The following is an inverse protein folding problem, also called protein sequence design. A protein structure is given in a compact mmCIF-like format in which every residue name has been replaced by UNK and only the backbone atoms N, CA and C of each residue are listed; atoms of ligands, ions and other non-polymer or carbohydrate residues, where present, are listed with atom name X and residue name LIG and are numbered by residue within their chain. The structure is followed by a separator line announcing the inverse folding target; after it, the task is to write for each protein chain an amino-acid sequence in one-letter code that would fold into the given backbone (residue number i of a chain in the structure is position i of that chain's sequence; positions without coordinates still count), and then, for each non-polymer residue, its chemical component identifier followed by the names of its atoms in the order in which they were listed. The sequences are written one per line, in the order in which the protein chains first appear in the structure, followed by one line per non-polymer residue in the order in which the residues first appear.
data_IF_026388942031
#
_entry.id   IF_026388942031
#
_cell.length_a   1.000
_cell.length_b   1.000
_cell.length_c   1.000
_cell.angle_alpha   90.00
_cell.angle_beta   90.00
_cell.angle_gamma   90.00
#
_symmetry.space_group_name_H-M   'P 1'
#
loop_
_entity.id
_entity.type
_entity.pdbx_description
1 polymer ?
#
# COMPACT_ATOMS: atom_id res chain seq x y z
N UNK A 1 -11.73 -75.84 -43.30
CA UNK A 1 -12.36 -75.14 -43.11
C UNK A 1 -11.98 -74.70 -41.62
N UNK A 2 -10.69 -74.45 -40.62
CA UNK A 2 -10.95 -74.72 -39.62
C UNK A 2 -9.70 -73.63 -39.47
N UNK A 3 -8.82 -73.20 -40.41
CA UNK A 3 -7.69 -72.45 -40.10
C UNK A 3 -8.02 -70.98 -40.66
N UNK A 4 -9.45 -70.49 -41.11
CA UNK A 4 -9.92 -69.05 -41.39
C UNK A 4 -10.23 -68.48 -39.99
N UNK A 5 -11.35 -69.45 -39.21
CA UNK A 5 -11.42 -69.10 -37.96
C UNK A 5 -10.75 -68.32 -37.48
N UNK A 6 -9.65 -68.96 -36.48
CA UNK A 6 -8.94 -68.41 -35.47
C UNK A 6 -8.56 -67.24 -36.02
N UNK A 7 -8.05 -67.34 -37.04
CA UNK A 7 -7.39 -65.59 -37.27
C UNK A 7 -8.45 -64.78 -37.38
N UNK A 8 -9.94 -64.96 -37.92
CA UNK A 8 -11.11 -63.81 -37.55
C UNK A 8 -11.06 -63.48 -36.13
N UNK A 9 -10.52 -64.67 -35.05
CA UNK A 9 -10.52 -64.70 -33.83
C UNK A 9 -9.78 -63.93 -33.17
N UNK A 10 -8.57 -64.38 -33.64
CA UNK A 10 -7.34 -63.50 -33.07
C UNK A 10 -7.38 -61.67 -33.80
N UNK A 11 -7.98 -61.65 -34.97
CA UNK A 11 -7.92 -60.40 -35.48
C UNK A 11 -9.06 -59.17 -34.94
N UNK A 12 -10.45 -60.29 -34.27
CA UNK A 12 -11.36 -59.26 -33.22
C UNK A 12 -10.76 -59.06 -31.93
N UNK A 13 -9.94 -60.12 -31.21
CA UNK A 13 -9.49 -59.89 -29.91
C UNK A 13 -8.44 -58.57 -30.01
N UNK A 14 -7.34 -58.46 -31.14
CA UNK A 14 -6.90 -57.44 -31.11
C UNK A 14 -7.38 -56.57 -31.80
N UNK A 15 -8.26 -56.46 -31.89
CA UNK A 15 -9.41 -55.19 -32.45
C UNK A 15 -9.71 -54.49 -31.01
N UNK A 16 -10.25 -55.67 -30.58
CA UNK A 16 -11.04 -55.05 -29.05
C UNK A 16 -9.85 -54.44 -27.96
N UNK A 17 -8.34 -55.33 -28.18
CA UNK A 17 -7.27 -54.73 -27.13
C UNK A 17 -6.94 -53.23 -27.56
N UNK A 18 -6.99 -52.99 -28.69
CA UNK A 18 -7.04 -51.29 -29.54
C UNK A 18 -7.89 -50.64 -29.05
N UNK A 19 -8.93 -50.99 -28.79
CA UNK A 19 -10.09 -50.22 -28.72
C UNK A 19 -10.18 -49.51 -27.18
N UNK A 20 -9.49 -50.95 -26.23
CA UNK A 20 -9.59 -50.77 -24.75
C UNK A 20 -8.35 -49.93 -24.32
N UNK A 21 -7.28 -49.67 -24.79
CA UNK A 21 -6.08 -49.12 -25.23
C UNK A 21 -6.39 -47.61 -25.20
N UNK A 22 -7.21 -47.39 -25.99
CA UNK A 22 -7.18 -46.07 -26.23
C UNK A 22 -8.58 -45.29 -25.08
N UNK A 23 -9.08 -46.26 -24.65
CA UNK A 23 -9.98 -45.63 -22.94
C UNK A 23 -9.60 -45.32 -22.08
N UNK A 24 -8.19 -45.87 -21.89
CA UNK A 24 -7.53 -45.62 -20.73
C UNK A 24 -6.25 -44.81 -21.29
N UNK A 25 -6.15 -43.87 -22.04
CA UNK A 25 -5.74 -43.01 -22.25
C UNK A 25 -5.98 -41.30 -21.63
N UNK A 26 -6.36 -41.67 -20.55
CA UNK A 26 -6.74 -40.27 -19.60
C UNK A 26 -5.89 -39.27 -19.57
N UNK A 27 -5.84 -38.02 -20.43
CA UNK A 27 -4.81 -37.27 -20.32
C UNK A 27 -5.90 -36.25 -19.06
N UNK A 28 -4.88 -36.14 -17.66
CA UNK A 28 -5.67 -35.27 -16.88
C UNK A 28 -4.86 -33.89 -16.94
N UNK A 29 -6.09 -33.13 -17.60
CA UNK A 29 -6.20 -31.78 -17.91
C UNK A 29 -5.60 -31.15 -16.03
N UNK A 30 -4.26 -31.24 -15.89
CA UNK A 30 -3.85 -30.28 -15.10
C UNK A 30 -3.82 -28.95 -15.55
N UNK A 31 -4.49 -28.00 -14.75
CA UNK A 31 -3.88 -26.45 -14.65
C UNK A 31 -2.59 -26.03 -14.44
N UNK A 32 -1.99 -25.25 -15.18
CA UNK A 32 -0.65 -24.98 -15.15
C UNK A 32 -0.19 -24.86 -14.06
N UNK A 33 1.07 -24.91 -13.70
CA UNK A 33 1.16 -24.07 -11.99
C UNK A 33 1.92 -23.24 -12.58
N UNK A 34 1.36 -22.06 -11.55
CA UNK A 34 1.51 -20.89 -11.76
C UNK A 34 3.26 -20.21 -11.58
N UNK A 35 3.42 -18.79 -12.26
CA UNK A 35 4.89 -18.78 -11.94
C UNK A 35 4.79 -18.57 -10.22
N UNK A 36 5.90 -17.80 -9.83
CA UNK A 36 6.85 -17.70 -8.67
C UNK A 36 5.56 -16.34 -8.11
N UNK A 37 5.04 -15.79 -6.88
CA UNK A 37 4.27 -15.24 -6.52
C UNK A 37 5.29 -14.35 -6.42
N UNK A 38 5.02 -12.49 -7.28
CA UNK A 38 5.40 -11.39 -7.13
C UNK A 38 5.30 -11.08 -6.09
N UNK A 39 6.60 -10.56 -5.14
CA UNK A 39 6.62 -10.02 -4.05
C UNK A 39 7.44 -8.69 -4.08
N UNK A 40 7.30 -7.99 -5.19
CA UNK A 40 8.18 -6.46 -5.61
C UNK A 40 6.98 -5.27 -5.16
N UNK A 41 7.47 -4.52 -4.32
CA UNK A 41 6.85 -3.31 -4.31
C UNK A 41 6.52 -2.53 -5.57
N UNK A 42 5.07 -1.77 -5.30
CA UNK A 42 5.01 -0.80 -6.66
C UNK A 42 5.78 0.27 -6.42
N UNK A 43 6.49 0.82 -7.19
CA UNK A 43 7.51 2.19 -7.24
C UNK A 43 6.77 3.51 -7.88
N UNK A 44 7.41 4.59 -7.13
CA UNK A 44 6.56 5.91 -7.68
C UNK A 44 7.83 6.22 -8.77
N UNK A 45 7.79 6.71 -10.12
CA UNK A 45 8.40 6.51 -11.07
C UNK A 45 8.39 8.59 -11.42
N UNK A 46 7.02 8.90 -11.12
CA UNK A 46 7.21 10.05 -10.58
C UNK A 46 6.05 10.67 -9.83
N UNK A 47 6.02 12.40 -9.84
CA UNK A 47 5.38 12.82 -8.91
C UNK A 47 5.19 14.48 -9.52
N UNK A 48 3.90 14.92 -9.32
CA UNK A 48 3.90 16.32 -9.24
C UNK A 48 2.52 16.88 -8.40
N UNK A 49 3.12 17.61 -7.01
CA UNK A 49 4.60 18.41 -7.28
C UNK A 49 5.81 16.86 -7.18
N UNK A 50 7.32 17.47 -7.32
CA UNK A 50 8.49 16.66 -7.01
C UNK A 50 8.19 16.55 -5.24
N UNK A 51 8.64 15.12 -5.27
CA UNK A 51 8.95 15.03 -3.57
C UNK A 51 9.46 15.78 -2.96
N UNK A 52 9.65 16.52 -1.66
CA UNK A 52 10.23 17.31 -1.09
C UNK A 52 10.74 18.59 -1.73
N UNK A 53 9.78 18.66 -2.74
CA UNK A 53 9.31 20.57 -3.13
C UNK A 53 8.89 21.48 -2.03
N UNK A 54 9.37 22.57 -2.70
CA UNK A 54 8.91 23.64 -2.15
C UNK A 54 8.26 24.52 -3.02
N UNK A 55 7.44 26.00 -1.95
CA UNK A 55 6.77 26.84 -2.98
C UNK A 55 5.42 26.06 -3.42
N UNK A 56 4.75 24.93 -2.58
CA UNK A 56 3.59 24.71 -3.48
C UNK A 56 2.35 24.99 -2.91
N UNK A 57 1.62 25.25 -4.08
CA UNK A 57 0.34 26.35 -4.37
C UNK A 57 -0.90 25.10 -4.78
N UNK A 58 -0.70 24.23 -4.69
CA UNK A 58 -1.95 23.52 -5.98
C UNK A 58 -2.62 22.98 -4.42
N UNK A 59 -3.32 21.91 -5.11
CA UNK A 59 -4.54 21.33 -4.47
C UNK A 59 -4.56 20.37 -4.86
N UNK A 60 -3.43 19.82 -5.31
CA UNK A 60 -3.61 17.93 -5.41
C UNK A 60 -2.31 17.44 -5.52
N UNK A 61 -2.05 16.18 -5.03
CA UNK A 61 -0.55 15.41 -5.46
C UNK A 61 -1.07 14.47 -7.08
N UNK A 62 -0.15 14.18 -7.47
CA UNK A 62 -0.08 12.74 -8.48
C UNK A 62 1.32 12.39 -8.31
N UNK A 63 1.03 11.32 -7.68
CA UNK A 63 1.71 10.01 -8.17
C UNK A 63 1.70 9.18 -9.23
N UNK A 64 2.66 8.73 -10.02
CA UNK A 64 2.84 8.06 -11.24
C UNK A 64 3.42 6.89 -10.78
N UNK A 65 2.81 5.38 -11.19
CA UNK A 65 3.50 4.06 -10.90
C UNK A 65 4.15 3.08 -11.54
N UNK A 66 5.26 2.69 -12.00
CA UNK A 66 5.82 1.75 -12.57
C UNK A 66 4.48 0.50 -13.19
N UNK A 67 3.29 0.20 -12.50
CA UNK A 67 2.68 -0.43 -12.56
C UNK A 67 1.17 -0.20 -12.02
N UNK A 68 0.06 -1.22 -12.00
CA UNK A 68 -1.21 -0.79 -11.32
C UNK A 68 -1.43 -0.73 -9.78
N UNK A 69 -1.60 0.14 -9.44
CA UNK A 69 -1.67 0.24 -8.01
C UNK A 69 -3.37 0.38 -7.73
N UNK A 70 -3.71 -0.11 -6.21
CA UNK A 70 -4.80 -0.24 -5.67
C UNK A 70 -4.62 0.99 -4.39
N UNK A 71 -5.89 1.30 -3.79
CA UNK A 71 -5.84 2.64 -2.75
C UNK A 71 -7.15 1.67 -1.60
N UNK A 72 -6.41 1.45 -0.78
CA UNK A 72 -7.28 0.83 0.53
C UNK A 72 -7.16 1.61 1.41
N UNK A 73 -8.62 1.20 2.84
CA UNK A 73 -8.26 1.04 4.10
C UNK A 73 -7.44 2.88 4.42
N UNK A 74 -7.94 4.04 3.51
CA UNK A 74 -6.99 5.54 3.69
C UNK A 74 -7.17 6.15 4.72
N UNK A 75 -8.61 5.69 5.18
CA UNK A 75 -8.99 6.73 6.58
C UNK A 75 -8.21 6.01 7.79
N UNK A 76 -7.69 4.70 7.47
CA UNK A 76 -6.54 4.14 8.97
C UNK A 76 -5.69 4.42 8.53
N UNK A 77 -5.02 4.11 7.77
CA UNK A 77 -3.71 4.54 7.23
C UNK A 77 -3.03 5.55 7.01
N UNK A 78 -3.46 6.46 6.06
CA UNK A 78 -3.17 7.69 5.57
C UNK A 78 -2.98 8.71 6.88
N UNK A 79 -1.50 9.35 7.09
CA UNK A 79 -1.56 9.83 8.46
C UNK A 79 -0.81 11.25 7.70
N UNK A 80 -1.71 12.59 8.13
CA UNK A 80 -1.27 13.45 7.46
C UNK A 80 -0.85 14.71 8.27
N UNK A 81 0.69 15.44 8.22
CA UNK A 81 1.16 16.15 9.36
C UNK A 81 1.19 17.65 8.45
N UNK A 82 1.06 18.61 9.05
CA UNK A 82 0.06 19.03 9.94
C UNK A 82 -1.45 18.36 9.31
N UNK A 83 -2.44 17.83 10.23
CA UNK A 83 -3.40 17.78 9.96
C UNK A 83 -4.33 19.01 8.81
N UNK A 84 -5.14 18.08 7.99
CA UNK A 84 -6.08 18.86 6.91
C UNK A 84 -7.15 19.11 7.55
N UNK A 85 -7.92 20.17 7.58
CA UNK A 85 -8.90 21.03 7.63
C UNK A 85 -10.40 19.43 7.60
N UNK A 86 -10.24 19.36 6.21
CA UNK A 86 -10.86 17.88 5.68
C UNK A 86 -10.31 16.79 5.55
N UNK A 87 -10.49 15.39 5.10
CA UNK A 87 -9.75 14.50 4.49
C UNK A 87 -9.45 15.16 3.09
N UNK A 88 -8.82 14.08 2.71
CA UNK A 88 -8.63 14.15 0.97
C UNK A 88 -8.91 13.17 0.51
N UNK A 89 -9.73 13.38 -0.90
CA UNK A 89 -10.03 12.41 -1.69
C UNK A 89 -8.79 11.60 -2.75
N UNK A 90 -8.71 10.38 -2.74
CA UNK A 90 -7.82 9.95 -3.41
C UNK A 90 -8.48 8.82 -4.41
N UNK A 91 -7.84 9.21 -5.86
CA UNK A 91 -8.66 8.44 -6.59
C UNK A 91 -7.63 8.08 -7.69
N UNK A 92 -8.12 7.15 -8.43
CA UNK A 92 -7.04 6.08 -9.34
C UNK A 92 -7.30 6.68 -10.84
N UNK A 93 -6.08 6.77 -11.66
CA UNK A 93 -6.22 7.10 -12.98
C UNK A 93 -5.22 6.19 -13.65
N UNK A 94 -5.36 5.28 -14.30
CA UNK A 94 -4.84 4.60 -15.16
C UNK A 94 -3.16 4.39 -13.84
N UNK A 95 -2.13 4.22 -13.80
CA UNK A 95 -1.35 3.97 -13.08
C UNK A 95 -0.61 5.17 -12.08
N UNK A 96 -1.59 5.82 -11.99
CA UNK A 96 -1.99 7.12 -10.81
C UNK A 96 -2.39 7.35 -9.78
N UNK A 97 -2.01 7.55 -8.96
CA UNK A 97 -3.08 7.94 -7.39
C UNK A 97 -2.95 9.48 -7.47
N UNK A 98 -3.80 10.57 -7.87
CA UNK A 98 -4.37 11.76 -7.06
C UNK A 98 -5.15 11.53 -6.13
N UNK A 99 -3.91 12.62 -5.20
CA UNK A 99 -4.48 13.06 -3.90
C UNK A 99 -5.23 14.63 -3.71
N UNK A 100 -5.85 14.43 -4.03
CA UNK A 100 -6.99 15.62 -3.89
C UNK A 100 -7.43 16.51 -2.37
N UNK A 101 -7.03 17.58 -1.97
CA UNK A 101 -7.72 18.38 -1.17
C UNK A 101 -8.04 19.82 -1.34
N UNK A 102 -9.22 19.59 0.29
CA UNK A 102 -10.23 21.39 0.11
C UNK A 102 -9.31 21.84 0.87
N UNK A 103 -9.96 23.08 0.88
CA UNK A 103 -9.56 24.36 1.62
C UNK A 103 -7.75 25.24 1.29
N UNK A 104 -7.61 25.74 2.32
CA UNK A 104 -6.29 26.44 1.60
C UNK A 104 -5.36 25.35 2.98
N UNK A 105 -3.67 25.22 2.65
CA UNK A 105 -3.32 24.86 3.33
C UNK A 105 -2.50 26.13 3.95
N UNK A 106 -2.16 25.74 5.17
CA UNK A 106 -1.47 26.65 5.64
C UNK A 106 -0.08 27.21 4.86
N UNK A 107 0.17 28.40 5.46
CA UNK A 107 1.39 29.15 4.62
C UNK A 107 2.74 28.93 5.42
N UNK A 108 3.74 28.65 4.61
CA UNK A 108 4.93 28.53 5.69
C UNK A 108 5.43 27.31 6.18
N UNK A 109 5.07 26.58 5.81
CA UNK A 109 4.61 25.10 6.19
C UNK A 109 4.61 23.59 5.77
N UNK A 110 5.56 22.46 5.95
CA UNK A 110 6.03 21.18 5.71
C UNK A 110 4.74 20.74 6.01
N UNK A 111 4.43 20.18 5.10
CA UNK A 111 3.22 18.99 5.07
C UNK A 111 4.08 17.54 4.78
N UNK A 112 3.56 16.48 5.48
CA UNK A 112 4.25 15.26 5.34
C UNK A 112 2.55 14.34 5.34
N UNK A 113 2.85 13.93 3.96
CA UNK A 113 2.14 12.74 3.42
C UNK A 113 2.36 11.54 4.00
N UNK A 114 2.43 10.61 4.74
CA UNK A 114 2.24 8.92 5.37
C UNK A 114 0.83 8.01 5.08
N UNK A 115 1.49 7.10 3.88
CA UNK A 115 0.50 6.65 3.37
C UNK A 115 0.45 5.46 4.06
N UNK A 116 1.01 5.01 4.62
CA UNK A 116 0.95 3.71 5.75
C UNK A 116 0.73 2.62 4.46
N UNK A 117 -0.09 1.33 4.60
CA UNK A 117 -0.26 0.53 3.93
C UNK A 117 -1.77 1.04 2.78
N UNK A 118 -1.73 1.82 2.71
CA UNK A 118 -2.90 1.81 1.56
C UNK A 118 -2.96 2.33 0.54
N UNK A 119 -1.27 2.04 -0.14
CA UNK A 119 -1.47 1.90 -1.63
C UNK A 119 -0.74 0.66 -1.93
N UNK A 120 -0.96 0.13 -2.59
CA UNK A 120 -0.49 -1.77 -2.90
C UNK A 120 -0.56 -1.63 -4.56
N UNK A 121 0.32 -2.81 -4.85
CA UNK A 121 0.23 -3.34 -6.49
C UNK A 121 -1.42 -3.82 -6.50
N UNK A 122 -1.64 -3.96 -7.76
CA UNK A 122 -2.95 -4.53 -8.02
C UNK A 122 -3.05 -5.44 -7.79
N UNK A 123 -1.99 -6.74 -8.38
CA UNK A 123 -1.90 -7.56 -8.57
C UNK A 123 -2.05 -8.96 -7.26
N UNK A 124 -0.50 -8.37 -6.65
CA UNK A 124 -0.33 -9.52 -5.39
C UNK A 124 -0.73 -8.43 -3.93
N UNK A 125 -0.62 -7.32 -4.35
CA UNK A 125 -1.49 -6.29 -2.60
C UNK A 125 0.01 -6.08 -2.12
N UNK A 126 1.35 -6.22 -2.73
CA UNK A 126 2.17 -5.71 -2.03
C UNK A 126 2.01 -4.08 -1.70
N UNK A 127 2.50 -3.72 -0.18
CA UNK A 127 2.34 -1.99 0.19
C UNK A 127 3.65 -1.58 -0.75
N UNK A 128 3.32 -0.36 -0.95
CA UNK A 128 4.88 0.56 -1.56
C UNK A 128 5.37 0.67 -0.28
N UNK A 129 6.85 0.71 -0.73
CA UNK A 129 7.45 0.51 0.47
C UNK A 129 8.44 2.41 0.97
N UNK A 130 8.39 2.78 0.00
CA UNK A 130 8.40 4.44 0.07
C UNK A 130 7.02 4.99 -0.02
N UNK A 131 5.98 5.52 1.35
CA UNK A 131 4.86 5.83 1.77
C UNK A 131 4.70 7.41 2.40
N UNK A 132 6.07 8.04 2.27
CA UNK A 132 6.16 9.33 2.95
C UNK A 132 6.09 10.28 1.79
N UNK A 133 5.52 10.72 1.48
CA UNK A 133 5.47 12.24 0.73
C UNK A 133 5.55 13.24 1.22
N UNK A 134 6.59 14.64 1.04
CA UNK A 134 6.87 15.96 1.64
C UNK A 134 6.65 16.80 0.75
N UNK A 135 5.96 18.49 1.17
CA UNK A 135 6.81 19.17 0.63
C UNK A 135 6.21 20.34 1.33
N UNK A 136 6.24 21.47 1.29
CA UNK A 136 6.38 23.14 1.73
C UNK A 136 5.81 24.08 0.91
N UNK A 137 4.64 24.51 1.34
CA UNK A 137 4.18 25.70 0.83
C UNK A 137 4.95 27.02 0.97
N UNK A 138 6.35 27.24 1.81
CA UNK A 138 7.08 28.09 1.84
C UNK A 138 8.63 27.81 1.06
N UNK A 139 9.23 28.68 1.55
CA UNK A 139 10.56 28.40 0.52
C UNK A 139 11.72 27.55 1.51
N UNK A 140 11.33 26.85 2.04
CA UNK A 140 12.79 25.84 2.32
C UNK A 140 11.41 24.66 3.25
N UNK A 141 12.01 23.56 3.31
CA UNK A 141 11.11 22.35 4.58
C UNK A 141 11.55 22.30 5.64
N UNK A 142 10.80 22.36 6.90
CA UNK A 142 11.47 22.43 7.99
C UNK A 142 11.99 20.91 8.35
N UNK A 143 13.25 21.27 8.98
CA UNK A 143 13.81 20.30 8.94
C UNK A 143 14.38 19.39 10.95
N UNK A 144 13.74 20.36 11.78
CA UNK A 144 13.44 19.65 13.06
C UNK A 144 13.25 18.49 13.14
N UNK A 145 13.71 17.61 14.33
CA UNK A 145 12.81 16.32 14.76
C UNK A 145 12.65 16.06 15.91
N UNK A 146 11.49 15.04 16.31
CA UNK A 146 11.40 15.05 17.62
C UNK A 146 11.23 13.13 17.58
N UNK A 147 12.17 12.74 18.16
CA UNK A 147 12.29 11.23 18.47
C UNK A 147 11.82 10.72 19.72
N UNK A 148 11.53 9.27 20.05
CA UNK A 148 11.12 8.87 21.08
C UNK A 148 10.65 7.21 21.20
N UNK A 149 10.01 7.16 22.53
CA UNK A 149 9.70 5.62 22.60
C UNK A 149 8.35 5.62 23.68
N UNK A 150 7.22 5.05 23.35
CA UNK A 150 6.40 5.05 24.43
C UNK A 150 6.02 4.22 25.11
N UNK A 151 5.87 3.95 26.68
CA UNK A 151 5.69 2.27 26.87
C UNK A 151 4.63 2.60 27.72
N UNK A 152 3.80 1.84 28.48
CA UNK A 152 2.56 2.00 29.26
C UNK A 152 3.75 1.98 30.93
N UNK A 153 3.07 2.36 31.76
CA UNK A 153 3.42 2.89 33.00
C UNK A 153 3.89 1.61 33.77
N UNK A 154 2.04 1.11 33.88
CA UNK A 154 1.93 0.46 34.58
C UNK A 154 2.56 -1.25 34.54
N UNK A 155 2.85 -1.64 33.14
CA UNK A 155 3.31 -3.03 33.38
C UNK A 155 4.67 -2.87 32.54
N UNK A 156 4.82 -1.73 31.93
CA UNK A 156 6.35 -1.81 31.28
C UNK A 156 5.95 -1.63 29.57
N UNK A 157 5.36 -2.06 29.23
CA UNK A 157 5.15 -2.45 27.62
C UNK A 157 5.04 -1.52 26.63
N UNK A 158 5.43 -1.64 25.54
CA UNK A 158 5.38 -1.08 24.69
C UNK A 158 3.64 -0.75 23.60
N UNK A 159 3.82 0.38 23.67
CA UNK A 159 2.03 0.53 22.39
C UNK A 159 2.52 0.90 21.70
N UNK A 160 2.27 -0.14 20.13
CA UNK A 160 2.06 0.15 19.01
C UNK A 160 0.59 0.85 18.67
N UNK A 161 0.77 1.65 17.56
CA UNK A 161 -0.53 2.34 16.81
C UNK A 161 -1.03 3.05 17.32
N UNK A 162 -0.26 4.07 18.26
CA UNK A 162 -1.20 5.15 19.52
C UNK A 162 -0.54 6.27 18.57
N UNK A 163 -1.53 7.28 18.39
CA UNK A 163 -0.99 8.82 18.37
C UNK A 163 0.03 9.30 19.32
N UNK A 164 1.13 10.03 19.10
CA UNK A 164 1.95 10.84 19.59
C UNK A 164 1.13 12.46 19.01
N UNK A 165 1.11 13.21 19.50
CA UNK A 165 0.66 14.67 18.71
C UNK A 165 1.38 15.72 19.66
N UNK A 166 1.54 16.82 18.86
CA UNK A 166 2.52 17.97 19.18
C UNK A 166 1.35 18.99 19.10
N UNK A 167 1.23 19.83 20.60
CA UNK A 167 0.60 20.82 20.11
C UNK A 167 1.57 22.32 20.87
N UNK A 168 0.93 23.25 20.37
CA UNK A 168 1.37 24.58 20.84
C UNK A 168 1.13 25.17 22.32
N UNK A 169 -0.70 24.72 22.35
CA UNK A 169 -1.13 25.40 23.22
C UNK A 169 -0.93 24.21 24.78
N UNK A 170 -0.59 24.68 25.27
CA UNK A 170 -0.55 24.41 27.44
C UNK A 170 -1.28 24.15 27.82
N UNK A 171 -2.91 24.53 27.43
CA UNK A 171 -4.14 23.96 28.67
C UNK A 171 -4.22 22.74 28.16
N UNK A 172 -4.44 22.09 29.84
CA UNK A 172 -4.82 20.53 29.58
C UNK A 172 -6.08 20.24 28.67
N UNK A 173 -6.84 20.97 28.06
CA UNK A 173 -7.79 20.35 27.65
C UNK A 173 -7.77 20.27 25.89
N UNK A 174 -6.26 21.18 25.80
CA UNK A 174 -6.26 21.08 23.99
C UNK A 174 -5.98 19.75 23.27
N UNK A 175 -6.36 18.50 23.39
CA UNK A 175 -6.25 17.68 22.87
C UNK A 175 -7.98 17.75 22.21
N UNK A 176 -8.99 17.92 23.04
CA UNK A 176 -10.20 17.24 22.67
C UNK A 176 -10.86 18.53 21.90
N UNK A 177 -10.09 19.78 22.00
CA UNK A 177 -10.94 20.69 21.35
C UNK A 177 -10.05 21.36 20.08
N UNK A 178 -8.69 20.95 20.10
CA UNK A 178 -8.23 21.64 18.57
C UNK A 178 -7.11 20.24 18.07
N UNK A 179 -7.19 20.56 16.71
CA UNK A 179 -6.54 19.53 16.27
C UNK A 179 -4.64 19.73 16.47
N UNK A 180 -3.67 19.10 16.54
CA UNK A 180 -2.39 18.92 16.61
C UNK A 180 -1.80 20.22 15.92
N UNK A 181 -0.77 20.41 15.80
CA UNK A 181 0.48 20.91 15.02
C UNK A 181 1.18 19.72 13.80
N UNK A 182 1.30 18.48 14.66
CA UNK A 182 1.95 17.71 14.00
C UNK A 182 1.68 16.62 14.95
N UNK A 183 1.45 15.56 14.31
CA UNK A 183 1.25 14.35 14.51
C UNK A 183 1.89 12.68 13.77
N UNK A 184 2.41 11.74 14.76
CA UNK A 184 2.59 10.63 14.26
C UNK A 184 2.36 9.34 15.00
N UNK A 185 2.32 8.31 14.51
CA UNK A 185 2.07 7.03 15.71
C UNK A 185 3.08 6.08 15.68
N UNK A 186 3.17 5.41 16.95
CA UNK A 186 4.14 4.57 17.07
C UNK A 186 4.33 3.22 16.06
N UNK A 187 5.39 2.65 16.07
CA UNK A 187 5.54 1.28 15.85
C UNK A 187 5.45 0.53 16.67
N UNK A 188 5.90 -0.62 15.74
CA UNK A 188 5.49 -2.11 16.36
C UNK A 188 6.54 -1.81 18.25
N UNK A 189 7.64 -1.63 17.82
CA UNK A 189 8.40 -1.67 19.19
C UNK A 189 8.28 -0.31 20.22
N UNK A 190 7.34 0.45 19.81
CA UNK A 190 6.76 1.85 20.59
C UNK A 190 7.55 2.97 20.03
N UNK A 191 8.53 2.85 19.41
CA UNK A 191 9.15 3.85 18.44
C UNK A 191 8.66 4.96 17.94
N UNK A 192 8.64 6.31 18.02
CA UNK A 192 8.04 7.26 17.20
C UNK A 192 8.55 8.14 16.31
N UNK A 193 8.65 8.72 15.73
CA UNK A 193 9.48 9.74 14.65
C UNK A 193 8.22 10.88 14.32
N UNK A 194 8.49 11.71 14.78
CA UNK A 194 7.82 13.37 14.11
C UNK A 194 8.86 14.11 13.28
N UNK A 195 9.05 14.28 12.42
CA UNK A 195 9.93 14.99 11.33
C UNK A 195 9.42 16.19 11.11
N UNK A 196 10.29 17.22 10.24
CA UNK A 196 9.53 18.47 9.39
C UNK A 196 8.87 18.67 10.44
N UNK A 197 9.33 19.38 11.60
CA UNK A 197 8.77 20.17 12.46
C UNK A 197 9.56 21.29 12.74
N UNK A 198 8.83 22.18 12.95
CA UNK A 198 9.42 23.80 12.98
C UNK A 198 9.66 24.42 13.98
#
# INVERSE_FOLDING_TARGET
MGQIKNFRFFANYSLIAIIVSFLISCAQVGSPAGGPVDTTPPKIVKSYPENNSVKFNGKSIVLEFDEYVQVKDVTNQLLISPPLDKPPELKIKGKSVIIAFEGTLKDSTTYTFNFGSSISDFTEGNPLDSNLFVFSTGTFLDSLSIKGKVKNILDGSVEKDIYVMLYSNLEDSVPYKNKPLYLTRTEEDGSFSINNIR
#
